data_IF_500276918341
#
_entry.id   IF_500276918341
#
_cell.length_a   1.000
_cell.length_b   1.000
_cell.length_c   1.000
_cell.angle_alpha   90.00
_cell.angle_beta   90.00
_cell.angle_gamma   90.00
#
_symmetry.space_group_name_H-M   'P 1'
#
loop_
_entity.id
_entity.type
_entity.pdbx_description
1 polymer ?
#
# COMPACT_ATOMS: atom_id res chain seq x y z
N UNK A 1 18.87 -16.97 3.21
CA UNK A 1 19.07 -16.50 1.95
C UNK A 1 17.17 -15.18 1.59
N UNK A 2 16.38 -14.96 1.80
CA UNK A 2 15.60 -13.82 1.59
C UNK A 2 15.88 -12.20 2.42
N UNK A 3 16.75 -12.09 3.03
CA UNK A 3 17.18 -11.07 3.26
C UNK A 3 18.30 -10.62 3.43
N UNK A 4 18.93 -10.66 1.79
CA UNK A 4 20.44 -10.52 1.02
C UNK A 4 19.64 -9.21 0.28
N UNK A 5 18.48 -10.24 -0.47
CA UNK A 5 17.69 -9.57 -1.72
C UNK A 5 17.54 -8.23 -1.29
N UNK A 6 16.26 -8.34 -0.40
CA UNK A 6 15.81 -7.51 0.02
C UNK A 6 16.55 -5.77 1.03
N UNK A 7 17.64 -6.33 1.55
CA UNK A 7 18.35 -5.66 1.73
C UNK A 7 19.44 -4.67 0.47
N UNK A 8 19.75 -5.49 -0.24
CA UNK A 8 20.16 -5.13 -1.83
C UNK A 8 19.03 -4.41 -2.99
N UNK A 9 18.00 -4.33 -2.58
CA UNK A 9 16.76 -3.47 -3.46
C UNK A 9 16.70 -2.27 -2.11
N UNK A 10 16.81 -2.11 -1.10
CA UNK A 10 16.66 -1.53 -0.38
C UNK A 10 17.68 0.21 -0.22
N UNK A 11 19.24 -0.15 -0.78
CA UNK A 11 20.31 0.75 -1.13
C UNK A 11 20.24 1.40 -2.23
N UNK A 12 19.71 0.75 -3.35
CA UNK A 12 20.44 0.98 -4.66
C UNK A 12 18.82 1.99 -5.77
N UNK A 13 18.60 2.91 -5.61
CA UNK A 13 18.21 3.50 -6.61
C UNK A 13 18.47 3.47 -8.34
N UNK A 14 17.85 2.64 -8.80
CA UNK A 14 18.34 2.09 -10.26
C UNK A 14 18.71 3.93 -11.60
N UNK A 15 19.85 4.31 -11.90
CA UNK A 15 20.09 5.16 -12.34
C UNK A 15 18.48 5.81 -13.39
N UNK A 16 18.28 6.69 -13.54
CA UNK A 16 17.36 7.55 -14.39
C UNK A 16 17.69 7.01 -15.80
N UNK A 17 17.25 6.07 -16.19
CA UNK A 17 17.44 5.42 -17.58
C UNK A 17 16.84 6.38 -18.54
N UNK A 18 17.62 6.86 -19.80
CA UNK A 18 16.86 7.22 -21.06
C UNK A 18 16.32 6.91 -21.82
N UNK A 19 14.90 6.73 -22.54
CA UNK A 19 13.87 6.00 -23.18
C UNK A 19 14.63 5.31 -24.23
N UNK A 20 15.19 3.68 -24.01
CA UNK A 20 15.35 2.78 -24.68
C UNK A 20 13.64 2.13 -25.46
N UNK A 21 13.45 2.47 -26.56
CA UNK A 21 12.30 1.62 -27.12
C UNK A 21 12.32 0.15 -27.06
N UNK A 22 11.89 -0.70 -25.93
CA UNK A 22 11.75 -2.37 -25.99
C UNK A 22 9.97 -2.09 -25.99
N UNK A 23 9.50 -3.59 -26.65
CA UNK A 23 8.40 -3.75 -27.25
C UNK A 23 7.51 -3.70 -26.10
N UNK A 24 7.06 -3.10 -25.09
CA UNK A 24 5.76 -3.26 -24.48
C UNK A 24 5.22 -2.18 -24.85
N UNK A 25 3.34 -2.14 -24.94
CA UNK A 25 2.51 -0.81 -25.71
C UNK A 25 2.42 0.03 -23.91
N UNK A 26 3.11 1.05 -23.84
CA UNK A 26 3.18 1.85 -22.75
C UNK A 26 2.44 2.77 -23.17
N UNK A 27 1.00 3.21 -22.38
CA UNK A 27 0.27 4.21 -22.58
C UNK A 27 0.68 5.69 -21.23
N UNK A 28 1.32 6.31 -21.72
CA UNK A 28 1.73 7.27 -20.77
C UNK A 28 0.45 8.62 -21.16
N UNK A 29 -0.65 8.56 -19.82
CA UNK A 29 -1.68 9.80 -20.28
C UNK A 29 -0.86 11.03 -19.57
N UNK A 30 0.03 11.89 -20.11
CA UNK A 30 0.76 13.06 -19.43
C UNK A 30 -0.69 13.89 -19.40
N UNK A 31 -1.01 14.76 -18.38
CA UNK A 31 -2.23 15.68 -19.19
C UNK A 31 -1.26 16.95 -19.07
N UNK A 32 -1.75 17.35 -20.32
CA UNK A 32 -1.16 18.16 -20.98
C UNK A 32 -1.13 19.57 -20.20
N UNK A 33 0.50 19.80 -19.45
CA UNK A 33 0.82 21.35 -18.83
C UNK A 33 0.26 22.21 -19.56
N UNK A 34 -0.73 22.63 -20.54
CA UNK A 34 -1.03 23.57 -20.81
C UNK A 34 -2.71 23.98 -20.80
N UNK A 35 -3.03 22.84 -19.79
CA UNK A 35 -4.38 23.61 -19.28
C UNK A 35 -4.37 23.86 -18.13
N UNK A 36 -3.94 25.04 -17.81
CA UNK A 36 -4.15 25.53 -16.68
C UNK A 36 -5.37 25.51 -15.79
N UNK A 37 -5.57 24.84 -14.45
CA UNK A 37 -6.32 24.29 -13.44
C UNK A 37 -7.36 25.31 -14.02
N UNK A 38 -8.61 24.43 -15.13
CA UNK A 38 -9.86 24.80 -15.19
C UNK A 38 -10.65 24.56 -13.76
N UNK A 39 -11.14 25.75 -13.51
CA UNK A 39 -11.60 25.99 -12.17
C UNK A 39 -12.43 24.82 -11.38
N UNK A 40 -11.39 24.33 -10.03
CA UNK A 40 -11.63 23.64 -9.58
C UNK A 40 -13.08 24.01 -9.05
N UNK A 41 -14.52 23.23 -9.31
CA UNK A 41 -15.64 23.14 -9.07
C UNK A 41 -15.15 22.60 -7.51
N UNK A 42 -15.95 23.54 -6.14
CA UNK A 42 -15.68 22.84 -4.96
C UNK A 42 -16.47 21.85 -5.29
N UNK A 43 -15.76 20.82 -4.89
CA UNK A 43 -16.81 19.40 -4.64
C UNK A 43 -17.66 19.43 -3.60
N UNK A 44 -19.05 19.61 -3.99
CA UNK A 44 -20.01 19.56 -2.89
C UNK A 44 -19.72 18.96 -2.12
N UNK A 45 -20.04 18.70 -0.72
CA UNK A 45 -19.42 18.22 0.52
C UNK A 45 -20.44 17.36 0.33
N UNK A 46 -20.67 16.22 -0.59
CA UNK A 46 -21.03 14.82 -0.64
C UNK A 46 -21.53 14.53 0.81
N UNK A 47 -22.48 13.81 0.97
CA UNK A 47 -22.40 13.39 2.73
C UNK A 47 -21.83 11.84 2.34
N UNK A 48 -20.20 11.47 2.53
CA UNK A 48 -20.00 10.22 2.48
C UNK A 48 -20.72 9.40 3.91
N UNK A 49 -21.03 7.85 3.17
CA UNK A 49 -21.36 7.01 3.66
C UNK A 49 -20.42 7.00 5.11
N UNK A 50 -21.04 5.63 6.26
CA UNK A 50 -20.27 5.52 7.35
C UNK A 50 -18.81 4.79 6.54
N UNK A 51 -18.51 3.81 5.78
CA UNK A 51 -17.58 2.84 5.43
C UNK A 51 -16.72 3.92 4.63
N UNK A 52 -17.15 4.52 3.52
CA UNK A 52 -16.44 5.63 2.87
C UNK A 52 -15.83 6.51 3.63
N UNK A 53 -16.54 7.15 4.99
CA UNK A 53 -16.09 8.19 6.08
C UNK A 53 -14.73 7.04 6.53
N UNK A 54 -15.09 6.15 7.36
CA UNK A 54 -14.11 5.10 7.62
C UNK A 54 -12.98 4.76 7.00
N UNK A 55 -12.79 4.99 5.71
CA UNK A 55 -11.88 4.95 4.80
C UNK A 55 -10.78 6.27 5.10
N UNK A 56 -11.65 7.21 5.04
CA UNK A 56 -10.72 8.30 4.47
C UNK A 56 -10.47 9.18 5.83
N UNK A 57 -11.26 9.05 7.16
CA UNK A 57 -10.53 9.24 8.10
C UNK A 57 -9.66 8.76 8.59
N UNK A 58 -9.63 6.89 8.88
CA UNK A 58 -8.42 6.04 8.92
C UNK A 58 -6.95 6.62 8.16
N UNK A 59 -7.36 6.92 6.86
CA UNK A 59 -5.73 7.09 5.88
C UNK A 59 -5.41 8.23 6.45
N UNK A 60 -6.56 9.61 6.92
CA UNK A 60 -5.93 10.52 7.58
C UNK A 60 -5.24 10.11 8.65
N UNK A 61 -5.57 9.61 9.46
CA UNK A 61 -4.83 9.24 11.50
C UNK A 61 -3.69 8.90 11.12
N UNK A 62 -3.66 7.74 9.99
CA UNK A 62 -2.27 6.83 9.65
C UNK A 62 -1.36 8.04 8.71
N UNK A 63 -1.88 8.92 7.82
CA UNK A 63 -0.76 10.28 7.77
C UNK A 63 -0.44 11.20 8.51
N UNK A 64 -1.43 11.45 9.95
CA UNK A 64 -1.04 12.50 10.76
C UNK A 64 -0.61 11.20 11.77
N UNK A 65 -0.17 10.52 12.42
CA UNK A 65 0.21 10.16 13.37
C UNK A 65 1.93 9.39 13.14
N UNK A 66 1.97 8.78 11.72
CA UNK A 66 3.45 8.40 11.03
C UNK A 66 4.38 9.50 10.43
N UNK A 67 3.63 10.71 10.26
CA UNK A 67 4.19 12.42 9.17
C UNK A 67 4.30 11.60 7.83
N UNK A 68 3.67 10.40 7.17
CA UNK A 68 4.31 9.64 5.94
C UNK A 68 4.15 10.46 4.57
N UNK A 69 3.44 11.67 4.80
CA UNK A 69 2.90 12.61 3.94
C UNK A 69 3.52 13.89 4.32
N UNK A 70 3.93 14.97 3.84
CA UNK A 70 4.26 16.48 3.80
C UNK A 70 4.50 17.14 2.78
N UNK A 71 4.44 18.62 2.80
CA UNK A 71 4.45 19.41 1.53
C UNK A 71 5.18 18.99 0.62
N UNK A 72 5.01 18.94 -0.69
CA UNK A 72 5.35 18.86 -1.96
C UNK A 72 5.94 17.51 -2.38
N UNK A 73 5.35 16.48 -1.49
CA UNK A 73 5.28 15.05 -2.31
C UNK A 73 4.77 14.78 -3.38
N UNK A 74 5.45 13.66 -4.25
CA UNK A 74 4.82 13.11 -5.03
C UNK A 74 4.58 11.43 -5.13
N UNK A 75 3.03 11.40 -4.99
CA UNK A 75 2.98 10.12 -4.42
C UNK A 75 2.13 9.37 -5.71
N UNK A 76 3.19 8.00 -5.90
CA UNK A 76 2.42 7.11 -6.91
C UNK A 76 1.72 6.05 -6.39
N UNK A 77 0.52 5.94 -6.78
CA UNK A 77 -0.94 5.01 -6.37
C UNK A 77 -0.40 3.73 -7.06
N UNK A 78 -0.11 2.25 -6.70
CA UNK A 78 -0.26 0.90 -6.89
C UNK A 78 -1.49 1.11 -7.35
N UNK A 79 -2.12 0.40 -8.38
CA UNK A 79 -3.55 0.55 -8.62
C UNK A 79 -3.69 -0.71 -9.32
N UNK A 80 -4.06 -2.32 -8.92
CA UNK A 80 -4.08 -3.54 -9.00
C UNK A 80 -5.55 -4.00 -9.80
N UNK A 81 -6.38 -2.84 -9.95
CA UNK A 81 -7.90 -3.44 -9.86
C UNK A 81 -8.80 -3.88 -9.16
N UNK A 82 -8.14 -4.14 -7.85
CA UNK A 82 -9.07 -4.61 -6.74
C UNK A 82 -9.33 -3.72 -5.84
N UNK A 83 -10.11 -3.89 -5.49
CA UNK A 83 -11.40 -2.53 -4.51
C UNK A 83 -10.14 -1.62 -3.63
N UNK A 84 -9.04 -2.38 -2.82
CA UNK A 84 -8.22 -1.63 -2.09
C UNK A 84 -7.34 -0.52 -2.67
N UNK A 85 -6.72 -0.83 -3.73
CA UNK A 85 -6.04 0.46 -4.52
C UNK A 85 -6.97 1.37 -5.07
N UNK A 86 -8.49 0.81 -5.19
CA UNK A 86 -8.84 1.81 -5.69
C UNK A 86 -9.53 2.62 -4.83
N UNK A 87 -10.43 2.35 -3.57
CA UNK A 87 -10.16 3.03 -2.31
C UNK A 87 -9.14 3.65 -1.83
N UNK A 88 -8.21 3.51 -1.91
CA UNK A 88 -6.62 3.87 -1.35
C UNK A 88 -6.92 5.35 -2.09
N UNK A 89 -6.94 5.02 -3.59
CA UNK A 89 -6.77 6.20 -4.74
C UNK A 89 -7.73 6.95 -4.18
N UNK A 90 -9.24 6.82 -4.57
CA UNK A 90 -9.96 7.64 -3.81
C UNK A 90 -9.98 8.65 -2.71
N UNK A 91 -9.53 7.62 -1.55
CA UNK A 91 -9.37 8.30 -0.20
C UNK A 91 -7.88 9.31 -0.31
N UNK A 92 -6.87 9.07 -1.16
CA UNK A 92 -6.03 10.11 -1.38
C UNK A 92 -6.47 10.96 -2.05
N UNK A 93 -7.05 11.08 -3.21
CA UNK A 93 -7.52 12.32 -3.94
C UNK A 93 -8.90 13.20 -2.95
N UNK A 94 -9.38 12.83 -1.92
CA UNK A 94 -10.43 13.22 -0.95
C UNK A 94 -9.49 13.66 -0.15
N UNK A 95 -8.19 13.14 0.61
CA UNK A 95 -7.50 13.65 1.58
C UNK A 95 -6.77 15.48 0.64
N UNK A 96 -6.50 14.68 -0.22
CA UNK A 96 -5.79 16.43 -0.73
C UNK A 96 -6.79 17.68 -0.91
N UNK A 97 -7.88 17.44 -0.76
CA UNK A 97 -8.96 18.49 -0.50
C UNK A 97 -8.67 19.02 1.04
N UNK A 98 -8.28 18.47 1.65
CA UNK A 98 -8.72 18.44 3.16
C UNK A 98 -7.08 19.01 3.97
N UNK A 99 -6.16 17.76 3.29
CA UNK A 99 -4.65 18.55 4.62
C UNK A 99 -4.47 20.26 3.90
N UNK A 100 -4.22 20.65 5.02
CA UNK A 100 -3.38 21.87 4.57
C UNK A 100 -2.40 22.12 3.92
N UNK A 101 -1.66 21.26 3.13
CA UNK A 101 -0.64 21.13 2.49
C UNK A 101 -1.02 20.38 1.03
N UNK A 102 -0.40 21.09 -0.27
CA UNK A 102 0.00 20.07 -1.30
C UNK A 102 0.88 19.27 -1.81
N UNK A 103 0.41 18.43 -2.37
CA UNK A 103 0.99 16.71 -2.68
C UNK A 103 0.13 16.15 -4.04
N UNK A 104 0.67 15.86 -4.82
CA UNK A 104 0.75 15.25 -6.01
C UNK A 104 0.07 13.65 -5.97
N UNK A 105 -0.37 13.43 -6.92
CA UNK A 105 -0.97 11.93 -6.62
C UNK A 105 -0.86 11.64 -8.62
N UNK A 106 -0.20 10.33 -8.62
CA UNK A 106 0.18 9.71 -9.55
C UNK A 106 -0.57 8.00 -9.82
N UNK A 107 -1.50 7.68 -10.83
CA UNK A 107 -1.81 5.99 -10.72
C UNK A 107 -0.98 5.57 -11.22
N UNK A 108 -0.48 4.13 -10.48
CA UNK A 108 0.48 3.32 -11.49
C UNK A 108 -0.06 1.91 -11.70
N UNK A 109 -0.22 1.65 -12.75
CA UNK A 109 -0.98 -0.07 -13.05
C UNK A 109 0.14 -0.24 -14.10
N UNK A 110 0.42 -1.64 -13.47
CA UNK A 110 1.39 -2.80 -14.11
C UNK A 110 -0.11 -4.05 -14.18
N UNK A 111 -0.20 -4.34 -15.33
CA UNK A 111 -1.03 -5.14 -16.03
C UNK A 111 0.06 -5.99 -15.42
N UNK A 112 -0.59 -7.78 -15.30
CA UNK A 112 0.37 -8.56 -15.54
C UNK A 112 0.41 -9.29 -16.77
N UNK A 113 -0.22 -9.07 -17.41
CA UNK A 113 0.01 -9.75 -18.71
C UNK A 113 -0.94 -11.15 -19.02
N UNK A 114 -1.98 -11.30 -18.35
CA UNK A 114 -2.47 -12.63 -18.19
C UNK A 114 -4.27 -12.15 -18.88
N UNK A 115 -4.25 -10.84 -19.02
CA UNK A 115 -5.68 -10.35 -20.06
C UNK A 115 -5.50 -8.56 -19.80
N UNK A 116 -4.74 -8.41 -21.35
CA UNK A 116 -3.98 -7.12 -21.53
C UNK A 116 -5.22 -6.34 -21.81
N UNK A 117 -6.36 -6.64 -21.55
CA UNK A 117 -7.31 -5.23 -21.85
C UNK A 117 -8.31 -5.19 -20.66
N UNK A 118 -8.02 -6.55 -19.10
CA UNK A 118 -8.74 -6.39 -18.00
C UNK A 118 -8.60 -4.73 -17.44
N UNK A 119 -7.47 -3.93 -17.81
CA UNK A 119 -7.81 -2.50 -17.27
C UNK A 119 -8.67 -1.35 -18.28
N UNK A 120 -9.65 -1.86 -18.80
CA UNK A 120 -9.90 -0.99 -19.71
C UNK A 120 -10.89 0.26 -19.26
N UNK A 121 -11.54 -0.11 -18.27
CA UNK A 121 -12.59 0.87 -17.34
C UNK A 121 -11.15 1.41 -16.27
N UNK A 122 -10.09 1.54 -16.00
CA UNK A 122 -9.38 2.29 -15.53
C UNK A 122 -9.26 3.46 -15.69
N UNK A 123 -9.27 3.77 -17.18
CA UNK A 123 -8.25 5.34 -17.95
C UNK A 123 -9.91 5.84 -17.84
N UNK A 124 -11.32 5.79 -17.97
CA UNK A 124 -12.16 6.71 -17.86
C UNK A 124 -12.25 7.13 -16.82
N UNK A 125 -12.28 6.28 -15.74
CA UNK A 125 -11.95 7.02 -14.26
C UNK A 125 -11.41 7.18 -13.70
N UNK A 126 -9.80 7.54 -14.20
CA UNK A 126 -9.01 7.90 -13.85
C UNK A 126 -8.96 9.54 -14.49
N UNK A 127 -9.57 9.84 -15.67
CA UNK A 127 -9.53 11.17 -16.76
C UNK A 127 -10.58 11.87 -15.72
N UNK A 128 -12.02 11.10 -14.90
CA UNK A 128 -13.16 11.96 -14.43
C UNK A 128 -12.37 12.23 -13.47
N UNK A 129 -11.68 11.42 -12.48
CA UNK A 129 -11.09 11.81 -11.26
C UNK A 129 -9.69 13.08 -11.06
N UNK A 130 -9.73 13.49 -12.66
CA UNK A 130 -8.67 13.87 -13.11
C UNK A 130 -7.48 13.81 -12.03
N UNK A 131 -6.91 12.47 -12.29
CA UNK A 131 -6.02 12.00 -11.60
C UNK A 131 -4.53 11.41 -13.20
N UNK A 132 -3.51 11.76 -12.83
CA UNK A 132 -2.34 11.28 -14.16
C UNK A 132 -1.92 9.89 -13.26
N UNK A 133 -1.74 9.40 -14.70
CA UNK A 133 -1.28 7.97 -14.51
C UNK A 133 -0.69 7.20 -15.38
N UNK A 134 0.20 6.17 -14.84
CA UNK A 134 0.96 5.50 -16.06
C UNK A 134 0.28 4.05 -16.19
N UNK A 135 0.14 3.79 -17.30
CA UNK A 135 -0.22 1.88 -17.54
C UNK A 135 0.19 1.51 -18.42
N UNK A 136 1.02 0.52 -17.97
CA UNK A 136 2.11 -1.05 -18.77
C UNK A 136 1.28 -2.13 -18.74
N UNK A 137 1.25 -2.75 -19.31
CA UNK A 137 1.16 -4.23 -20.16
C UNK A 137 2.31 -4.73 -19.99
N UNK A 138 2.72 -5.75 -18.90
CA UNK A 138 3.99 -6.70 -19.02
C UNK A 138 3.59 -8.20 -19.36
N UNK A 139 4.84 -8.79 -18.71
CA UNK A 139 4.87 -10.23 -19.11
C UNK A 139 4.61 -10.78 -17.69
N UNK A 140 4.88 -9.83 -16.74
CA UNK A 140 5.29 -10.45 -15.29
C UNK A 140 4.43 -11.61 -14.99
N UNK A 141 3.37 -11.89 -14.95
CA UNK A 141 2.64 -12.74 -14.77
C UNK A 141 2.59 -14.63 -15.51
N UNK A 142 3.04 -14.43 -16.85
CA UNK A 142 3.50 -15.28 -17.59
C UNK A 142 4.91 -16.00 -17.29
N UNK A 143 5.72 -14.93 -16.98
CA UNK A 143 7.30 -15.45 -16.74
C UNK A 143 7.34 -16.09 -15.24
N UNK A 144 6.03 -15.44 -14.42
CA UNK A 144 6.23 -16.07 -12.89
C UNK A 144 5.54 -17.61 -13.19
N UNK A 145 5.37 -17.98 -14.29
CA UNK A 145 4.45 -18.85 -13.98
C UNK A 145 5.50 -19.78 -14.86
N UNK A 146 6.28 -19.62 -16.09
CA UNK A 146 6.66 -20.06 -16.73
C UNK A 146 8.56 -20.95 -16.35
N UNK A 147 8.83 -21.71 -16.70
CA UNK A 147 10.18 -22.68 -16.75
C UNK A 147 11.35 -22.17 -15.74
N UNK A 148 11.47 -20.85 -16.21
CA UNK A 148 11.82 -19.64 -16.02
C UNK A 148 12.37 -19.37 -14.77
N UNK A 149 10.92 -19.43 -13.99
CA UNK A 149 11.18 -19.39 -12.33
C UNK A 149 11.55 -20.92 -11.59
N UNK A 150 12.64 -21.16 -11.42
CA UNK A 150 13.44 -22.21 -11.41
C UNK A 150 13.27 -22.40 -9.14
N UNK A 151 13.31 -21.63 -8.91
CA UNK A 151 13.49 -21.30 -7.26
C UNK A 151 12.87 -20.40 -6.32
N UNK A 152 11.51 -20.05 -6.92
CA UNK A 152 10.63 -19.34 -6.13
C UNK A 152 8.91 -19.70 -6.40
N UNK A 153 8.20 -19.25 -5.39
CA UNK A 153 6.74 -19.60 -5.59
C UNK A 153 6.49 -18.31 -7.02
N UNK A 154 5.48 -19.16 -7.33
CA UNK A 154 4.78 -17.69 -8.36
C UNK A 154 4.48 -16.42 -8.18
N UNK A 155 3.96 -16.72 -7.06
CA UNK A 155 3.62 -15.37 -6.89
C UNK A 155 4.59 -14.64 -6.08
N UNK A 156 5.25 -15.31 -5.38
CA UNK A 156 6.74 -14.24 -4.89
C UNK A 156 7.30 -13.63 -6.00
N UNK A 157 7.67 -14.52 -7.06
CA UNK A 157 8.06 -13.64 -8.57
C UNK A 157 8.02 -13.02 -8.97
N UNK A 158 6.27 -13.17 -9.03
CA UNK A 158 5.41 -11.60 -9.98
C UNK A 158 4.75 -10.47 -8.96
N UNK A 159 5.43 -10.92 -7.82
CA UNK A 159 5.18 -9.96 -6.87
C UNK A 159 6.70 -9.14 -6.83
N UNK A 160 7.72 -9.90 -6.75
CA UNK A 160 9.05 -8.99 -6.95
C UNK A 160 9.30 -7.91 -8.47
N UNK A 161 8.71 -8.65 -9.64
CA UNK A 161 9.07 -8.16 -10.54
C UNK A 161 7.80 -6.88 -10.39
N UNK A 162 6.47 -6.95 -10.13
CA UNK A 162 6.26 -5.93 -10.05
C UNK A 162 6.58 -5.25 -8.86
N UNK A 163 7.32 -5.06 -8.23
CA UNK A 163 7.81 -4.26 -6.97
C UNK A 163 8.70 -3.83 -7.53
N UNK A 164 9.78 -4.08 -8.25
CA UNK A 164 10.80 -3.70 -8.95
C UNK A 164 10.46 -2.84 -10.07
N UNK A 165 9.61 -3.06 -11.08
CA UNK A 165 8.90 -1.96 -11.31
C UNK A 165 8.02 -1.16 -11.40
N UNK A 166 7.47 -0.72 -10.07
CA UNK A 166 7.45 0.23 -9.84
C UNK A 166 8.32 1.46 -9.15
N UNK A 167 9.38 0.58 -8.54
CA UNK A 167 10.44 1.31 -7.97
C UNK A 167 11.13 1.88 -9.25
N UNK A 168 10.64 1.66 -10.33
CA UNK A 168 11.57 2.29 -11.48
C UNK A 168 10.92 2.84 -12.05
N UNK A 169 9.89 3.31 -11.85
CA UNK A 169 8.38 3.82 -12.17
C UNK A 169 8.38 5.17 -11.24
N UNK A 170 8.83 4.95 -10.07
CA UNK A 170 8.88 6.02 -8.78
C UNK A 170 10.17 6.81 -9.47
N UNK A 171 10.98 6.14 -9.49
CA UNK A 171 12.51 6.70 -10.18
C UNK A 171 12.59 7.78 -11.24
N UNK A 172 11.70 6.86 -12.42
CA UNK A 172 11.35 7.66 -13.84
C UNK A 172 10.51 8.76 -13.64
N UNK A 173 9.43 9.29 -12.89
CA UNK A 173 8.66 10.29 -12.42
C UNK A 173 9.02 10.47 -11.48
N UNK A 174 10.07 10.81 -10.97
CA UNK A 174 10.65 11.67 -9.53
C UNK A 174 9.35 11.28 -8.37
N UNK A 175 8.69 10.38 -8.22
CA UNK A 175 7.87 10.20 -7.10
C UNK A 175 8.65 9.63 -5.55
N UNK A 176 8.24 10.70 -4.92
CA UNK A 176 8.73 10.34 -3.38
C UNK A 176 8.13 9.41 -2.30
N UNK A 177 7.21 8.57 -2.73
CA UNK A 177 6.22 7.80 -2.16
C UNK A 177 5.32 6.94 -3.45
N UNK A 178 5.40 5.83 -2.86
CA UNK A 178 4.83 4.92 -3.15
C UNK A 178 3.57 4.28 -2.25
N UNK A 179 2.54 4.51 -2.86
CA UNK A 179 1.33 3.62 -1.76
C UNK A 179 0.44 2.84 -2.16
N UNK A 180 0.91 1.36 -1.02
CA UNK A 180 -0.07 0.39 -1.30
C UNK A 180 -1.32 0.42 -0.63
N UNK A 181 -2.26 -0.30 -1.08
CA UNK A 181 -3.41 -0.74 -1.02
C UNK A 181 -3.56 -2.00 -0.20
N UNK A 182 -2.60 -1.83 0.99
CA UNK A 182 -2.65 -3.14 1.99
C UNK A 182 -3.64 -2.37 3.30
N UNK A 183 -4.40 -3.42 3.71
CA UNK A 183 -5.46 -3.48 5.02
C UNK A 183 -5.52 -4.04 5.94
N UNK A 184 -6.31 -4.20 7.53
CA UNK A 184 -6.25 -4.61 8.11
C UNK A 184 -6.02 -5.99 8.53
N UNK A 185 -6.67 -6.88 7.39
CA UNK A 185 -6.38 -7.83 7.36
C UNK A 185 -5.51 -8.72 6.71
N UNK A 186 -4.59 -7.99 5.96
CA UNK A 186 -3.22 -7.76 5.31
C UNK A 186 -2.15 -7.91 6.64
N UNK A 187 -2.39 -6.89 7.42
CA UNK A 187 -1.55 -6.81 8.20
C UNK A 187 -1.67 -7.93 9.33
N UNK A 188 -2.82 -8.24 9.73
CA UNK A 188 -3.06 -9.61 10.65
C UNK A 188 -1.96 -10.71 10.07
N UNK A 189 -2.69 -10.73 8.66
CA UNK A 189 -1.84 -12.16 8.04
C UNK A 189 -0.59 -11.98 8.24
N UNK A 190 0.23 -11.04 8.03
CA UNK A 190 1.69 -10.97 7.78
C UNK A 190 2.50 -11.28 9.00
N UNK A 191 1.43 -10.43 10.12
CA UNK A 191 2.00 -10.78 11.59
C UNK A 191 2.18 -12.17 12.06
N UNK A 192 0.70 -12.98 11.57
CA UNK A 192 1.11 -14.06 12.04
C UNK A 192 2.07 -15.17 11.37
N UNK A 193 2.03 -14.72 10.02
CA UNK A 193 2.87 -15.57 9.32
C UNK A 193 5.01 -15.09 9.42
N UNK A 194 5.11 -13.92 10.07
CA UNK A 194 5.97 -13.54 10.65
C UNK A 194 6.25 -14.78 12.19
N UNK A 195 5.39 -14.35 12.61
CA UNK A 195 5.63 -15.37 14.03
C UNK A 195 5.22 -17.11 13.88
N UNK A 196 4.45 -17.59 13.04
CA UNK A 196 4.70 -18.80 12.54
C UNK A 196 5.76 -19.20 12.11
N UNK A 197 6.15 -18.61 11.02
CA UNK A 197 7.12 -19.03 10.03
C UNK A 197 8.98 -18.68 10.35
N UNK A 198 8.58 -17.51 10.84
CA UNK A 198 9.88 -16.75 10.98
C UNK A 198 10.12 -16.75 12.57
N UNK A 199 9.65 -17.46 13.17
CA UNK A 199 9.82 -16.95 14.88
C UNK A 199 9.65 -15.71 15.09
N UNK A 200 9.11 -14.38 14.42
CA UNK A 200 9.57 -12.87 14.28
C UNK A 200 8.27 -12.17 15.00
N UNK A 201 8.18 -11.39 15.96
CA UNK A 201 7.14 -10.73 16.45
C UNK A 201 7.01 -9.25 15.12
N UNK A 202 6.85 -9.50 14.32
CA UNK A 202 7.06 -8.34 13.39
C UNK A 202 5.83 -8.37 12.40
N UNK A 203 5.08 -7.02 11.63
CA UNK A 203 4.39 -7.17 10.45
C UNK A 203 4.87 -5.81 9.80
N UNK A 204 3.72 -5.48 8.89
CA UNK A 204 3.79 -4.04 8.14
C UNK A 204 4.28 -3.01 8.54
N UNK A 205 5.30 -2.52 8.15
CA UNK A 205 5.28 -0.68 8.51
C UNK A 205 4.06 -0.08 7.92
N UNK A 206 3.70 1.24 9.04
CA UNK A 206 2.60 1.95 7.79
C UNK A 206 3.71 2.84 7.00
N UNK A 207 4.73 3.28 7.17
CA UNK A 207 5.61 3.99 6.63
C UNK A 207 7.12 3.69 6.83
N UNK A 208 7.71 3.06 5.41
CA UNK A 208 9.11 2.52 5.05
C UNK A 208 9.74 3.00 4.22
N UNK A 209 10.97 3.57 4.82
CA UNK A 209 12.11 4.42 3.42
C UNK A 209 12.95 3.31 3.22
N UNK A 210 13.16 3.65 1.84
CA UNK A 210 13.90 2.90 0.63
C UNK A 210 14.76 3.82 0.09
N UNK A 211 16.00 3.21 0.30
CA UNK A 211 16.65 3.79 -0.77
C UNK A 211 17.28 5.07 -0.34
N UNK A 212 17.70 5.02 0.65
CA UNK A 212 18.11 6.43 1.98
C UNK A 212 17.41 7.07 2.00
N UNK A 213 16.05 6.87 2.18
CA UNK A 213 14.63 8.29 2.39
C UNK A 213 14.55 8.83 0.99
N UNK A 214 15.17 8.19 -0.33
CA UNK A 214 14.78 8.36 -1.43
C UNK A 214 13.43 8.30 -1.92
N UNK A 215 12.74 6.93 -1.64
CA UNK A 215 11.66 6.84 -1.56
C UNK A 215 10.67 6.38 -0.42
N UNK A 216 9.84 6.92 -0.05
CA UNK A 216 9.05 6.25 1.17
C UNK A 216 7.85 5.21 0.61
N UNK A 217 7.73 4.06 0.76
CA UNK A 217 6.75 2.99 1.16
C UNK A 217 5.45 3.29 2.02
N UNK A 218 4.44 3.58 1.87
CA UNK A 218 3.12 3.89 2.61
C UNK A 218 1.76 3.06 2.21
N UNK A 219 1.09 2.71 3.56
CA UNK A 219 -0.01 1.92 3.66
C UNK A 219 -0.80 2.70 4.41
N UNK A 220 -1.14 3.40 3.61
CA UNK A 220 -2.69 4.97 4.33
C UNK A 220 -3.92 3.69 5.30
N UNK A 221 -3.87 2.95 4.53
CA UNK A 221 -5.40 1.79 4.50
C UNK A 221 -5.01 0.65 5.66
N UNK A 222 -3.54 0.38 6.07
CA UNK A 222 -3.62 -0.63 7.02
C UNK A 222 -4.47 -0.77 8.11
N UNK A 223 -4.58 0.29 8.42
CA UNK A 223 -5.64 -0.09 9.54
C UNK A 223 -7.33 -0.36 9.49
N UNK A 224 -7.65 -0.16 8.34
CA UNK A 224 -8.73 -0.32 7.57
C UNK A 224 -9.46 -2.16 7.38
N UNK A 225 -10.51 -2.45 8.22
CA UNK A 225 -11.01 -3.38 8.12
C UNK A 225 -11.50 -3.46 6.41
N UNK A 226 -11.29 -4.89 5.78
CA UNK A 226 -11.62 -5.24 4.16
C UNK A 226 -12.85 -5.05 4.21
N UNK A 227 -13.81 -5.08 5.21
CA UNK A 227 -15.35 -5.49 5.00
C UNK A 227 -15.75 -3.33 4.67
N UNK A 228 -15.00 -2.80 5.30
CA UNK A 228 -15.32 -0.99 4.84
C UNK A 228 -14.99 -0.90 3.59
N UNK A 229 -13.67 -1.22 3.08
CA UNK A 229 -13.09 -1.05 2.39
C UNK A 229 -13.91 -1.46 0.75
N UNK A 230 -14.12 -2.69 1.05
CA UNK A 230 -15.49 -3.01 0.04
C UNK A 230 -16.98 -2.37 -0.02
N UNK A 231 -17.68 -2.06 1.09
CA UNK A 231 -18.31 -1.11 1.51
C UNK A 231 -18.23 -0.33 0.67
N UNK A 232 -17.53 0.34 0.63
CA UNK A 232 -17.01 2.09 0.10
C UNK A 232 -17.03 1.64 -1.23
N UNK A 233 -16.24 0.80 -1.58
CA UNK A 233 -15.88 0.85 -3.06
C UNK A 233 -17.10 0.41 -4.08
N UNK A 234 -18.32 -0.23 -3.99
CA UNK A 234 -19.57 -0.13 -4.02
C UNK A 234 -20.04 1.17 -4.00
N UNK A 235 -19.90 1.76 -2.91
CA UNK A 235 -20.58 3.44 -2.40
C UNK A 235 -20.19 4.04 -3.53
N UNK A 236 -18.50 4.17 -3.90
CA UNK A 236 -18.02 5.14 -4.58
C UNK A 236 -18.27 4.72 -5.90
N UNK A 237 -19.04 3.19 -6.76
CA UNK A 237 -19.06 2.84 -7.90
C UNK A 237 -17.74 2.88 -8.55
N UNK A 238 -16.77 2.31 -8.08
CA UNK A 238 -15.75 2.27 -8.68
C UNK A 238 -15.30 0.84 -9.45
N UNK A 239 -14.49 1.40 -10.50
CA UNK A 239 -14.10 0.08 -11.86
C UNK A 239 -13.39 -1.48 -11.46
N UNK A 240 -14.18 -1.77 -10.31
CA UNK A 240 -13.31 -2.75 -9.80
C UNK A 240 -13.57 -4.21 -10.47
N UNK A 241 -12.20 -4.27 -10.91
CA UNK A 241 -12.33 -6.09 -12.01
C UNK A 241 -11.27 -7.21 -11.01
N UNK A 242 -12.03 -8.36 -11.41
CA UNK A 242 -11.14 -9.28 -11.07
C UNK A 242 -9.82 -9.42 -11.62
N UNK A 243 -8.27 -10.21 -10.92
CA UNK A 243 -7.32 -10.04 -11.50
C UNK A 243 -7.37 -11.88 -12.51
N UNK A 244 -7.52 -11.77 -13.30
CA UNK A 244 -7.24 -12.88 -14.53
C UNK A 244 -6.08 -14.37 -13.95
N UNK A 245 -5.13 -14.23 -12.74
CA UNK A 245 -4.19 -14.85 -12.32
C UNK A 245 -4.77 -15.89 -11.95
N UNK A 246 -3.89 -17.44 -12.53
CA UNK A 246 -4.17 -18.56 -12.22
C UNK A 246 -3.95 -18.90 -10.98
N UNK A 247 -2.97 -18.26 -10.21
CA UNK A 247 -2.79 -18.95 -8.73
C UNK A 247 -3.31 -18.01 -8.07
N UNK A 248 -4.42 -16.96 -8.46
CA UNK A 248 -5.42 -16.24 -7.08
C UNK A 248 -6.29 -17.08 -6.88
N UNK A 249 -6.00 -17.02 -5.26
CA UNK A 249 -6.32 -17.59 -4.20
C UNK A 249 -5.71 -18.83 -3.71
N UNK A 250 -4.74 -19.12 -4.31
CA UNK A 250 -3.97 -20.21 -3.65
C UNK A 250 -2.69 -19.85 -3.60
N UNK A 251 -2.89 -18.91 -2.11
CA UNK A 251 -0.99 -18.23 -1.95
C UNK A 251 -1.35 -18.08 -0.35
N UNK A 252 0.44 -18.42 -0.12
CA UNK A 252 0.48 -18.46 1.57
C UNK A 252 -0.71 -17.79 2.49
N UNK A 253 -0.55 -16.43 2.21
CA UNK A 253 -1.70 -15.90 2.63
C UNK A 253 -2.90 -15.83 2.98
N UNK A 254 -3.51 -16.50 1.42
CA UNK A 254 -5.00 -17.22 1.69
C UNK A 254 -5.11 -18.47 2.64
N UNK A 255 -4.05 -19.51 2.72
CA UNK A 255 -3.42 -20.41 3.64
C UNK A 255 -3.87 -19.43 5.12
N UNK A 256 -2.84 -18.97 5.28
CA UNK A 256 -2.72 -18.56 6.83
C UNK A 256 -4.04 -17.40 7.01
N UNK A 257 -4.83 -16.74 6.08
CA UNK A 257 -6.44 -16.14 6.36
C UNK A 257 -7.83 -17.04 6.82
N UNK A 258 -7.52 -18.57 5.97
CA UNK A 258 -8.13 -19.58 6.72
C UNK A 258 -8.09 -19.93 7.47
N UNK A 259 -6.49 -19.95 8.37
CA UNK A 259 -6.27 -20.57 9.46
C UNK A 259 -6.69 -19.62 10.66
N UNK A 260 -6.18 -18.13 10.40
CA UNK A 260 -7.17 -16.67 10.92
C UNK A 260 -8.75 -16.76 10.92
N UNK A 261 -9.14 -17.29 10.06
CA UNK A 261 -10.96 -17.53 10.06
C UNK A 261 -11.33 -18.52 11.36
N UNK A 262 -10.30 -19.57 11.84
CA UNK A 262 -10.77 -20.48 12.71
C UNK A 262 -10.20 -20.05 13.96
N UNK A 263 -9.25 -19.03 14.76
CA UNK A 263 -9.12 -18.03 15.81
C UNK A 263 -10.09 -16.86 16.06
N UNK A 264 -11.11 -16.46 15.06
CA UNK A 264 -11.44 -15.70 14.90
C UNK A 264 -13.22 -16.44 15.48
N UNK A 265 -13.55 -17.64 15.65
CA UNK A 265 -14.01 -18.49 15.66
C UNK A 265 -14.01 -18.76 17.42
N UNK A 266 -12.94 -18.79 18.00
CA UNK A 266 -12.49 -18.89 19.62
C UNK A 266 -13.43 -18.48 20.16
N UNK A 267 -13.53 -17.26 20.15
CA UNK A 267 -14.39 -16.37 21.12
C UNK A 267 -15.23 -15.22 20.08
N UNK A 268 -16.08 -14.67 21.00
CA UNK A 268 -16.94 -13.59 20.12
C UNK A 268 -16.12 -12.13 19.65
N UNK A 269 -15.17 -12.21 20.87
CA UNK A 269 -14.77 -10.89 20.61
C UNK A 269 -13.17 -11.40 20.19
N UNK A 270 -12.62 -12.10 19.65
CA UNK A 270 -11.05 -12.44 19.14
C UNK A 270 -11.18 -11.80 18.05
N UNK A 271 -11.61 -11.58 16.95
CA UNK A 271 -11.41 -11.10 15.79
C UNK A 271 -11.26 -9.24 16.74
N UNK A 272 -12.38 -8.81 17.17
CA UNK A 272 -11.94 -7.19 17.63
C UNK A 272 -10.80 -7.15 18.53
N UNK A 273 -10.35 -7.85 19.32
CA UNK A 273 -9.05 -7.80 19.90
C UNK A 273 -7.71 -7.91 19.61
N UNK A 274 -7.70 -9.04 18.56
CA UNK A 274 -6.53 -8.93 17.70
C UNK A 274 -6.41 -7.69 16.40
N UNK A 275 -7.49 -7.46 15.77
CA UNK A 275 -7.40 -6.19 15.07
C UNK A 275 -6.89 -4.72 16.15
N UNK A 276 -7.34 -4.73 16.97
CA UNK A 276 -7.22 -3.49 18.07
C UNK A 276 -5.68 -3.86 18.58
N UNK A 277 -5.30 -4.67 19.22
CA UNK A 277 -4.22 -5.07 19.51
C UNK A 277 -2.95 -4.83 18.91
N UNK A 278 -3.13 -5.47 16.91
CA UNK A 278 -2.15 -5.16 16.48
C UNK A 278 -2.07 -3.35 16.00
N UNK A 279 -3.65 -2.86 15.89
CA UNK A 279 -3.28 -1.78 15.55
C UNK A 279 -2.83 -0.48 17.10
N UNK A 280 -2.70 -0.52 17.70
CA UNK A 280 -2.34 0.49 18.68
C UNK A 280 -1.00 -0.20 18.44
N UNK A 281 0.22 -1.75 18.88
CA UNK A 281 0.94 -1.93 18.45
C UNK A 281 1.99 -1.44 17.02
N UNK A 282 0.78 -0.79 16.00
CA UNK A 282 1.33 -0.47 14.80
C UNK A 282 1.75 1.25 14.86
N UNK A 283 0.74 1.72 16.01
CA UNK A 283 0.93 2.97 16.39
C UNK A 283 1.61 3.49 16.69
N UNK A 284 1.80 2.79 17.82
CA UNK A 284 2.86 2.61 18.94
C UNK A 284 4.99 2.39 18.23
N UNK A 285 4.67 1.60 17.30
CA UNK A 285 5.59 1.58 16.53
C UNK A 285 6.29 2.54 15.75
N UNK A 286 5.29 3.64 15.09
CA UNK A 286 5.28 4.44 13.77
C UNK A 286 5.24 5.43 14.63
N UNK A 287 4.83 6.04 15.70
CA UNK A 287 4.92 6.88 16.37
C UNK A 287 6.70 7.16 16.18
N UNK A 288 6.15 9.07 15.95
CA UNK A 288 7.80 9.88 15.87
C UNK A 288 7.96 9.26 17.74
N UNK A 289 9.49 9.38 18.36
CA UNK A 289 10.36 9.52 19.58
C UNK A 289 9.17 10.78 20.28
N UNK A 290 9.19 10.34 21.45
CA UNK A 290 8.54 12.22 22.32
C UNK A 290 9.67 12.78 22.53
N UNK A 291 9.65 13.72 21.98
CA UNK A 291 10.68 14.80 22.29
C UNK A 291 10.88 14.70 24.04
N UNK A 292 11.75 14.12 24.32
CA UNK A 292 12.35 14.20 26.10
C UNK A 292 11.44 14.17 27.29
N UNK A 293 11.04 12.52 27.41
CA UNK A 293 11.67 12.00 28.64
C UNK A 293 12.67 11.96 28.95
N UNK A 294 13.38 12.46 29.75
CA UNK A 294 14.79 12.16 30.51
C UNK A 294 14.38 10.94 31.20
N UNK A 295 14.44 9.74 31.07
CA UNK A 295 14.76 8.37 31.57
C UNK A 295 16.09 8.46 32.28
N UNK A 296 16.69 9.55 32.93
CA UNK A 296 17.03 9.18 34.15
C UNK A 296 16.73 8.14 34.76
N UNK A 297 17.46 7.26 35.36
CA UNK A 297 17.45 5.65 36.01
C UNK A 297 17.33 6.23 37.20
N UNK A 298 16.16 6.46 37.86
CA UNK A 298 15.58 6.20 38.98
C UNK A 298 16.17 5.15 40.20
N UNK A 299 16.91 6.29 41.24
CA UNK A 299 17.45 5.19 41.79
C UNK A 299 16.85 4.15 42.40
N UNK A 300 17.20 2.69 42.37
CA UNK A 300 16.99 1.89 42.90
C UNK A 300 16.75 1.58 44.58
N UNK A 301 16.29 1.99 45.66
CA UNK A 301 15.77 1.99 46.98
C UNK A 301 16.41 1.07 47.47
N UNK A 302 17.57 0.71 48.43
CA UNK A 302 17.99 -0.52 48.85
C UNK A 302 17.07 -0.40 50.19
N UNK A 303 16.79 -1.86 50.53
CA UNK A 303 16.34 -2.67 51.34
C UNK A 303 15.27 -3.95 51.05
N UNK A 304 15.70 -5.44 50.83
CA UNK A 304 15.22 -6.19 51.40
C UNK A 304 16.09 -7.07 51.71
N UNK A 305 16.82 -6.78 53.15
CA UNK A 305 17.30 -8.11 53.16
C UNK A 305 17.06 -8.99 54.55
N UNK A 306 17.13 -10.15 54.18
CA UNK A 306 17.08 -11.02 55.23
C UNK A 306 15.36 -11.94 55.84
N UNK A 307 15.73 -12.83 55.54
CA UNK A 307 15.56 -14.44 56.40
C UNK A 307 15.60 -15.46 55.08
#
# INVERSE_FOLDING_TARGET
>A
MLEGEAKFVKNHLPPACPARSGRGHAFCLSVCDRCGPAGATPMSREKRSFAQEVCVKSAGKAMQKTGMLWAGCRVGVAVSGGADSFVLLKSLKIRQGIVPFRFELMALHLNPGFEPRSHATLLPWLAQEGIAAHLEVSDFGPRAHSEENLCHSVCFRCAWLRRKRLFELCARYGLTHLALGHNAEDLVATFFMNLCRNGRVDGMSMCEPFFNGGLHLIRPLLLVEKKYILKAARQWDLPVWANACPSAGHTARSAMSETLSGLYGLTRDARRCIFNGLTRWQLDKNSPPENGKDDSPGDCPPHCGGN
#
